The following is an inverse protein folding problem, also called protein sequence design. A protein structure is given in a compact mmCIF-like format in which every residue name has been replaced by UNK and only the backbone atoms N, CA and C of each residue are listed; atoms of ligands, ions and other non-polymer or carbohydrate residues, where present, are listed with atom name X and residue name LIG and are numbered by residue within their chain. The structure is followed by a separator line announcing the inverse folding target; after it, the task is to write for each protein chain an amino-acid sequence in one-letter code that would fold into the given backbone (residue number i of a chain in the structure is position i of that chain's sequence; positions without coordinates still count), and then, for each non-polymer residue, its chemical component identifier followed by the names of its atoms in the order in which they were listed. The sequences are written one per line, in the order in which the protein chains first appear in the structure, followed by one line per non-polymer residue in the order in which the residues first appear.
data_IF_449374726869
#
_entry.id   IF_449374726869
#
_cell.length_a   1.000
_cell.length_b   1.000
_cell.length_c   1.000
_cell.angle_alpha   90.00
_cell.angle_beta   90.00
_cell.angle_gamma   90.00
#
_symmetry.space_group_name_H-M   'P 1'
#
loop_
_entity.id
_entity.type
_entity.pdbx_description
1 polymer ?
#
# COMPACT_ATOMS: atom_id res chain seq x y z
N UNK A 1 2.36 -17.32 -11.25
CA UNK A 1 2.54 -16.62 -11.31
C UNK A 1 2.05 -15.75 -10.57
N UNK A 2 3.02 -15.06 -10.04
CA UNK A 2 2.33 -14.50 -8.42
C UNK A 2 2.41 -12.91 -8.77
N UNK A 3 2.91 -12.12 -9.95
CA UNK A 3 2.92 -10.86 -10.18
C UNK A 3 1.48 -10.30 -10.97
N UNK A 4 1.71 -9.04 -11.19
CA UNK A 4 0.63 -8.45 -11.58
C UNK A 4 0.66 -8.24 -12.92
N UNK A 5 -0.55 -8.92 -14.24
CA UNK A 5 0.02 -8.73 -15.56
C UNK A 5 -0.13 -7.20 -16.12
N UNK A 6 -0.41 -6.12 -15.43
CA UNK A 6 -0.41 -5.28 -16.00
C UNK A 6 -1.13 -4.25 -14.73
N UNK A 7 -1.18 -2.78 -15.24
CA UNK A 7 -1.90 -1.52 -14.66
C UNK A 7 -3.30 -2.04 -14.61
N UNK A 8 -3.87 -2.62 -15.04
CA UNK A 8 -5.11 -2.49 -15.24
C UNK A 8 -5.38 -3.44 -14.31
N UNK A 9 -4.72 -4.53 -14.27
CA UNK A 9 -5.45 -5.57 -13.27
C UNK A 9 -5.16 -4.86 -11.59
N UNK A 10 -4.19 -4.68 -11.45
CA UNK A 10 -3.94 -3.62 -9.91
C UNK A 10 -4.82 -2.58 -9.98
N UNK A 11 -4.93 -1.54 -10.73
CA UNK A 11 -6.54 -0.90 -10.62
C UNK A 11 -7.69 -1.53 -10.35
N UNK A 12 -7.88 -2.62 -11.06
CA UNK A 12 -9.55 -3.51 -10.63
C UNK A 12 -9.16 -3.54 -9.47
N UNK A 13 -7.95 -4.40 -8.40
CA UNK A 13 -7.75 -4.85 -7.58
C UNK A 13 -8.20 -3.83 -6.60
N UNK A 14 -7.54 -2.72 -6.86
CA UNK A 14 -7.62 -1.40 -5.95
C UNK A 14 -9.13 -1.18 -5.65
N UNK A 15 -9.75 -1.05 -6.71
CA UNK A 15 -11.41 -0.69 -6.83
C UNK A 15 -12.00 -2.00 -5.86
N UNK A 16 -11.64 -2.84 -6.34
CA UNK A 16 -12.34 -4.25 -5.47
C UNK A 16 -11.92 -4.26 -3.88
N UNK A 17 -10.94 -3.76 -3.28
CA UNK A 17 -10.68 -3.41 -1.93
C UNK A 17 -11.56 -1.94 -1.88
N UNK A 18 -11.26 -1.24 -2.06
CA UNK A 18 -12.35 -0.15 -1.89
C UNK A 18 -13.61 -0.11 -2.27
N UNK A 19 -13.98 -1.24 -2.61
CA UNK A 19 -15.87 -1.11 -2.27
C UNK A 19 -15.62 -2.06 -1.15
N UNK A 20 -14.72 -2.93 -0.79
CA UNK A 20 -14.91 -4.14 0.58
C UNK A 20 -15.04 -2.69 1.86
N UNK A 21 -14.31 -1.63 1.38
CA UNK A 21 -13.92 -1.14 2.70
C UNK A 21 -14.90 0.34 2.59
N UNK A 22 -15.87 0.10 1.78
CA UNK A 22 -16.87 1.10 1.17
C UNK A 22 -16.07 2.57 1.39
N UNK A 23 -14.73 2.93 0.37
CA UNK A 23 -14.07 3.76 0.34
C UNK A 23 -13.98 4.31 -1.15
N UNK A 24 -14.44 5.54 -1.25
CA UNK A 24 -14.82 6.43 -2.36
C UNK A 24 -12.97 6.51 -2.74
N UNK A 25 -13.31 6.43 -4.50
CA UNK A 25 -12.03 6.73 -5.11
C UNK A 25 -12.38 7.61 -6.07
N UNK A 26 -11.56 9.00 -5.75
CA UNK A 26 -11.62 9.46 -6.68
C UNK A 26 -10.63 9.72 -8.07
N UNK A 27 -9.24 9.38 -7.64
CA UNK A 27 -8.94 9.12 -8.37
C UNK A 27 -7.48 8.39 -8.20
N UNK A 28 -6.91 7.75 -8.78
CA UNK A 28 -6.03 6.33 -8.64
C UNK A 28 -5.54 6.13 -10.25
N UNK A 29 -3.87 6.03 -9.88
CA UNK A 29 -3.12 6.30 -10.70
C UNK A 29 -1.84 5.18 -10.12
N UNK A 30 -1.24 4.67 -10.97
CA UNK A 30 0.35 3.86 -10.94
C UNK A 30 1.33 4.71 -11.54
N UNK A 31 2.29 4.79 -10.86
CA UNK A 31 3.31 5.76 -11.88
C UNK A 31 4.36 5.22 -11.04
N UNK A 32 5.50 5.91 -11.10
CA UNK A 32 6.72 6.33 -10.48
C UNK A 32 7.16 6.55 -9.53
N UNK A 33 7.13 6.12 -8.58
CA UNK A 33 7.21 7.50 -7.39
C UNK A 33 8.78 6.92 -6.54
N UNK A 34 9.57 7.51 -5.49
CA UNK A 34 10.41 7.92 -4.74
C UNK A 34 9.95 7.76 -3.92
N UNK A 35 10.97 7.01 -2.77
CA UNK A 35 10.59 7.05 -1.35
C UNK A 35 9.09 6.89 -0.85
N UNK A 36 8.21 6.13 -1.73
CA UNK A 36 7.37 5.25 -1.13
C UNK A 36 6.69 4.62 -2.02
N UNK A 37 5.54 3.73 -1.85
CA UNK A 37 4.84 2.50 -2.20
C UNK A 37 3.77 3.40 -2.67
N UNK A 38 2.72 3.92 -2.13
CA UNK A 38 2.10 4.75 -2.15
C UNK A 38 1.46 5.88 -1.77
N UNK A 39 0.61 6.74 -1.85
CA UNK A 39 0.18 7.81 -1.22
C UNK A 39 -1.35 7.66 -1.36
N UNK A 40 -1.95 9.04 -0.51
CA UNK A 40 -3.75 9.02 -0.33
C UNK A 40 -3.67 10.06 -0.16
N UNK A 41 -4.50 10.95 -1.15
CA UNK A 41 -5.16 12.70 -0.08
C UNK A 41 -6.35 12.15 0.35
N UNK A 42 -6.65 13.42 1.46
CA UNK A 42 -7.93 12.86 2.45
C UNK A 42 -8.97 13.06 1.11
N UNK A 43 -8.94 13.95 -0.09
CA UNK A 43 -9.88 14.09 -1.01
C UNK A 43 -10.23 12.55 -1.49
N UNK A 44 -9.92 11.53 -1.46
CA UNK A 44 -9.90 10.19 -1.96
C UNK A 44 -8.95 9.80 -3.07
N UNK A 45 -7.90 10.69 -3.41
CA UNK A 45 -7.14 10.60 -4.41
C UNK A 45 -5.85 9.40 -4.38
N UNK A 46 -5.41 8.62 -5.09
CA UNK A 46 -4.32 7.23 -4.52
C UNK A 46 -3.54 7.13 -5.78
N UNK A 47 -1.91 6.99 -4.90
CA UNK A 47 -1.13 6.50 -6.03
C UNK A 47 -0.55 6.26 -5.53
N UNK A 48 -0.22 4.60 -6.48
CA UNK A 48 1.00 3.44 -6.57
C UNK A 48 2.07 3.39 -7.02
N UNK A 49 2.86 3.01 -6.44
CA UNK A 49 4.37 2.97 -7.25
C UNK A 49 4.18 1.92 -8.11
N UNK A 50 4.53 1.70 -9.56
CA UNK A 50 4.60 1.20 -10.37
C UNK A 50 5.79 0.26 -10.17
N UNK A 51 6.56 0.17 -9.32
CA UNK A 51 7.23 -1.22 -8.96
C UNK A 51 7.12 -2.14 -8.80
N UNK A 52 5.27 -1.81 -7.58
CA UNK A 52 4.75 -2.78 -7.29
C UNK A 52 4.08 -4.17 -8.23
N UNK A 53 4.05 -3.74 -9.41
CA UNK A 53 3.16 -4.32 -10.48
C UNK A 53 4.35 -5.96 -10.69
N UNK A 54 6.07 -4.99 -10.53
CA UNK A 54 7.01 -6.28 -10.28
C UNK A 54 6.61 -7.52 -9.29
N UNK A 55 5.94 -7.09 -8.06
CA UNK A 55 6.21 -7.88 -7.40
C UNK A 55 5.14 -8.73 -6.63
N UNK A 56 5.32 -9.80 -5.82
CA UNK A 56 3.98 -10.76 -5.68
C UNK A 56 2.88 -10.16 -5.72
N UNK A 57 1.79 -10.53 -5.95
CA UNK A 57 0.65 -10.30 -5.91
C UNK A 57 0.14 -10.11 -4.37
N UNK A 58 0.35 -10.40 -3.54
CA UNK A 58 0.38 -10.55 -1.93
C UNK A 58 0.47 -9.40 -1.49
N UNK A 59 1.73 -8.97 -1.78
CA UNK A 59 2.49 -7.80 -1.42
C UNK A 59 1.57 -6.69 -1.94
N UNK A 60 1.28 -6.13 -2.94
CA UNK A 60 0.32 -5.70 -3.67
C UNK A 60 -0.81 -5.18 -2.77
N UNK A 61 -1.54 -6.48 -2.56
CA UNK A 61 -2.79 -6.67 -2.14
C UNK A 61 -2.44 -5.87 -0.70
N UNK A 62 -1.19 -6.27 0.16
CA UNK A 62 -0.67 -5.12 1.32
C UNK A 62 -0.98 -3.92 1.42
N UNK A 63 -0.38 -3.13 0.47
CA UNK A 63 0.17 -1.74 0.36
C UNK A 63 -1.44 -1.49 -0.02
N UNK A 64 -2.30 -2.25 -0.95
CA UNK A 64 -3.38 -1.35 -1.01
C UNK A 64 -4.21 -1.38 0.54
N UNK A 65 -4.38 -2.38 0.77
CA UNK A 65 -5.02 -2.31 2.42
C UNK A 65 -4.47 -1.72 3.08
N UNK A 66 -3.39 -1.71 3.21
CA UNK A 66 -2.77 -0.37 4.20
C UNK A 66 -3.32 0.94 3.58
N UNK A 67 -3.05 1.29 2.56
CA UNK A 67 -3.44 2.48 2.09
C UNK A 67 -5.11 3.25 2.48
N UNK A 68 -5.55 1.81 1.94
CA UNK A 68 -7.17 2.22 2.01
C UNK A 68 -7.82 2.35 3.46
N UNK A 69 -7.06 1.42 4.53
CA UNK A 69 -7.63 1.44 5.76
C UNK A 69 -7.18 2.92 6.25
N UNK A 70 -6.88 4.03 5.98
CA UNK A 70 -6.00 5.19 6.36
C UNK A 70 -7.09 5.76 6.71
N UNK A 71 -8.04 5.70 5.37
CA UNK A 71 -9.62 6.70 5.66
C UNK A 71 -10.80 6.46 6.42
N UNK A 72 -11.05 4.80 7.28
CA UNK A 72 -11.79 4.73 8.34
C UNK A 72 -10.75 4.44 9.32
N UNK A 73 -9.85 4.45 9.52
CA UNK A 73 -8.69 4.32 10.63
C UNK A 73 -7.26 4.54 10.17
N UNK A 74 -7.68 5.91 10.54
CA UNK A 74 -6.36 6.62 10.25
C UNK A 74 -4.97 6.50 11.06
N UNK A 75 -5.35 5.55 12.14
CA UNK A 75 -3.67 5.48 12.59
C UNK A 75 -3.85 4.01 13.42
N UNK A 76 -2.60 3.43 13.10
CA UNK A 76 -2.09 2.01 13.17
C UNK A 76 -2.45 1.76 14.57
N UNK A 77 -3.32 1.44 15.42
CA UNK A 77 -3.99 1.20 16.43
C UNK A 77 -4.06 -0.27 16.47
N UNK A 78 -4.96 -0.57 17.32
CA UNK A 78 -5.26 -1.78 17.78
C UNK A 78 -6.40 -2.24 16.54
N UNK A 79 -7.55 -1.73 16.28
CA UNK A 79 -8.48 -1.46 14.95
C UNK A 79 -7.86 -1.29 14.38
N UNK A 80 -6.89 -1.11 13.67
CA UNK A 80 -6.34 -0.88 11.94
C UNK A 80 -5.52 -2.54 12.00
N UNK A 81 -4.72 -3.05 13.19
CA UNK A 81 -4.51 -4.26 12.76
C UNK A 81 -5.07 -5.48 13.15
N UNK A 82 -6.42 -5.35 13.60
CA UNK A 82 -7.55 -5.97 13.62
C UNK A 82 -7.51 -6.07 12.73
N UNK A 83 -8.06 -5.29 11.42
CA UNK A 83 -8.92 -5.27 9.86
C UNK A 83 -7.25 -5.56 9.36
N UNK A 84 -6.54 -5.05 9.58
CA UNK A 84 -5.39 -5.76 8.56
C UNK A 84 -5.31 -7.56 8.33
N UNK A 85 -5.70 -7.82 9.93
CA UNK A 85 -5.54 -9.46 10.18
C UNK A 85 -6.61 -9.74 9.57
N UNK A 86 -8.32 -9.25 9.90
CA UNK A 86 -8.89 -10.07 9.01
C UNK A 86 -9.09 -9.80 7.62
N UNK A 87 -8.45 -8.99 7.18
CA UNK A 87 -8.33 -9.01 5.89
C UNK A 87 -7.27 -10.02 5.20
N UNK A 88 -5.85 -9.91 5.63
CA UNK A 88 -4.87 -10.73 4.86
C UNK A 88 -3.95 -11.54 5.80
N UNK A 89 -4.76 -11.90 6.80
CA UNK A 89 -4.25 -12.95 7.50
C UNK A 89 -2.59 -12.45 8.38
N UNK A 90 -1.66 -13.29 8.78
CA UNK A 90 -0.72 -12.80 8.98
C UNK A 90 0.17 -11.78 8.23
N UNK A 91 -0.44 -10.16 8.49
CA UNK A 91 0.08 -9.42 7.27
C UNK A 91 1.28 -8.95 8.30
N UNK A 92 1.86 -9.18 9.02
CA UNK A 92 3.24 -9.18 9.63
C UNK A 92 4.19 -9.42 8.78
N UNK A 93 4.04 -10.71 8.22
CA UNK A 93 4.98 -11.30 7.63
C UNK A 93 5.23 -10.58 5.90
N UNK A 94 3.97 -9.73 5.19
CA UNK A 94 3.99 -9.16 4.26
C UNK A 94 4.70 -7.93 4.75
N UNK A 95 4.26 -7.03 5.67
CA UNK A 95 5.00 -5.99 5.83
C UNK A 95 7.02 -6.31 6.44
N UNK A 96 7.32 -7.57 6.71
CA UNK A 96 8.38 -7.77 6.76
C UNK A 96 9.09 -7.57 5.14
N UNK A 97 8.63 -8.56 4.20
CA UNK A 97 9.02 -8.24 3.00
C UNK A 97 8.72 -7.30 2.07
N UNK A 98 8.43 -6.66 2.17
CA UNK A 98 7.70 -5.02 2.18
C UNK A 98 9.29 -4.09 2.31
N UNK A 99 9.62 -4.51 3.74
CA UNK A 99 10.69 -3.79 4.54
C UNK A 99 11.54 -4.26 3.48
N UNK A 100 12.05 -5.36 3.74
CA UNK A 100 13.03 -6.01 2.93
C UNK A 100 12.93 -5.45 1.84
N UNK A 101 12.17 -5.30 0.62
CA UNK A 101 12.37 -5.14 -0.39
C UNK A 101 12.75 -3.43 -0.52
N UNK A 102 12.22 -3.01 0.17
CA UNK A 102 12.77 -1.11 -0.09
C UNK A 102 14.31 -1.09 0.22
N UNK A 103 14.70 -1.74 1.62
CA UNK A 103 15.61 -1.97 1.78
C UNK A 103 17.22 -2.32 0.59
N UNK A 104 16.18 -2.80 -0.26
CA UNK A 104 17.45 -4.26 -0.82
C UNK A 104 17.23 -3.20 -2.06
N UNK A 105 16.24 -2.98 -2.76
CA UNK A 105 15.94 -2.05 -4.37
C UNK A 105 16.21 -0.97 -3.66
N UNK A 106 15.90 -0.09 -2.82
CA UNK A 106 16.06 1.33 -2.80
C UNK A 106 16.25 1.93 -1.92
N UNK A 107 17.54 1.86 -1.21
CA UNK A 107 17.36 2.33 -0.03
C UNK A 107 16.99 3.29 0.91
N UNK A 108 16.80 4.10 -0.26
CA UNK A 108 16.41 6.02 -0.12
C UNK A 108 14.88 5.28 0.69
N UNK A 109 13.92 4.38 0.42
CA UNK A 109 12.82 4.37 0.91
C UNK A 109 12.96 3.78 2.38
N UNK A 110 13.90 3.91 3.65
CA UNK A 110 14.04 3.72 4.27
C UNK A 110 14.64 4.66 5.48
N UNK A 111 15.19 5.58 4.23
CA UNK A 111 15.30 7.01 5.00
C UNK A 111 14.31 8.46 4.77
N UNK A 112 13.17 8.53 4.22
CA UNK A 112 12.60 9.21 4.07
C UNK A 112 12.29 9.96 5.13
N UNK A 113 11.91 9.66 5.89
CA UNK A 113 11.63 10.32 7.27
C UNK A 113 11.79 11.61 7.05
N UNK A 114 13.30 11.79 7.00
CA UNK A 114 13.44 12.82 7.36
C UNK A 114 12.24 13.96 7.25
N UNK A 115 11.54 14.00 8.38
CA UNK A 115 10.30 14.78 7.79
C UNK A 115 9.27 14.75 7.02
N UNK A 116 9.39 14.22 6.27
CA UNK A 116 8.60 14.24 5.25
C UNK A 116 7.13 13.74 5.78
N UNK A 117 6.24 14.02 5.39
CA UNK A 117 4.92 12.94 5.37
C UNK A 117 5.14 11.86 4.54
N UNK A 118 5.29 11.19 5.12
CA UNK A 118 5.14 9.84 3.57
C UNK A 118 3.57 8.84 4.49
N UNK A 119 2.72 9.03 3.80
CA UNK A 119 1.64 8.60 3.76
C UNK A 119 1.60 6.95 3.60
N UNK A 120 2.64 6.14 2.98
CA UNK A 120 2.74 4.73 3.58
C UNK A 120 4.30 4.48 3.61
N UNK A 121 4.35 4.45 5.10
CA UNK A 121 6.01 3.39 5.52
C UNK A 121 5.69 2.26 6.24
N UNK A 122 6.35 1.22 5.45
CA UNK A 122 5.83 -0.19 6.24
C UNK A 122 6.57 -0.34 7.41
N UNK A 123 7.35 0.35 7.84
CA UNK A 123 8.62 0.54 9.13
C UNK A 123 7.60 0.82 10.39
N UNK A 124 6.22 1.74 9.84
CA UNK A 124 5.21 2.46 10.93
C UNK A 124 4.61 1.65 11.61
#
# INVERSE_FOLDING_TARGET
MSQWRDREEFKARVLEWAAKFEVKVHGLYVRPMRNKWASCSTTGTLSFNDELLGMERDLGDYVIVHELLHFPVPNHGKLWKSLMRAHLGEYEQLEARMKHAARDNRPRWTTHAAGRRVRYDPGR
#
